data_IF_021785441517
#
_entry.id   IF_021785441517
#
_cell.length_a   1.000
_cell.length_b   1.000
_cell.length_c   1.000
_cell.angle_alpha   90.00
_cell.angle_beta   90.00
_cell.angle_gamma   90.00
#
_symmetry.space_group_name_H-M   'P 1'
#
loop_
_entity.id
_entity.type
_entity.pdbx_description
1 polymer ?
#
# COMPACT_ATOMS: atom_id res chain seq x y z
N UNK A 1 33.12 -1.08 -19.68
CA UNK A 1 32.33 -2.10 -19.29
C UNK A 1 31.14 -2.33 -19.20
N UNK A 2 30.08 -3.77 -19.79
CA UNK A 2 29.37 -4.15 -20.34
C UNK A 2 28.01 -3.67 -18.89
N UNK A 3 26.76 -3.41 -19.54
CA UNK A 3 25.88 -3.50 -18.32
C UNK A 3 25.18 -4.64 -18.23
N UNK A 4 25.77 -5.81 -18.81
CA UNK A 4 25.53 -7.18 -18.74
C UNK A 4 26.32 -7.83 -17.32
N UNK A 5 27.75 -6.82 -16.97
CA UNK A 5 28.54 -7.44 -16.05
C UNK A 5 28.08 -7.08 -14.74
N UNK A 6 27.44 -5.57 -14.91
CA UNK A 6 26.92 -5.37 -13.23
C UNK A 6 25.43 -5.84 -12.97
N UNK A 7 24.41 -6.49 -14.02
CA UNK A 7 23.51 -7.14 -13.72
C UNK A 7 24.28 -8.52 -13.21
N UNK A 8 25.11 -8.91 -14.02
CA UNK A 8 25.72 -10.71 -13.61
C UNK A 8 26.04 -10.63 -11.96
N UNK A 9 27.03 -9.71 -11.60
CA UNK A 9 27.92 -9.41 -10.26
C UNK A 9 26.56 -8.98 -9.28
N UNK A 10 24.81 -8.59 -9.75
CA UNK A 10 23.92 -8.43 -8.71
C UNK A 10 23.36 -9.55 -8.38
N UNK A 11 23.32 -10.65 -8.78
CA UNK A 11 22.72 -11.66 -8.94
C UNK A 11 23.28 -12.69 -8.27
N UNK A 12 24.57 -12.76 -7.98
CA UNK A 12 25.38 -13.81 -7.31
C UNK A 12 25.45 -13.41 -5.29
N UNK A 13 24.79 -12.02 -5.33
CA UNK A 13 24.72 -11.63 -3.60
C UNK A 13 23.32 -12.13 -3.03
N UNK A 14 22.45 -12.49 -3.48
CA UNK A 14 21.27 -12.68 -2.93
C UNK A 14 21.47 -14.28 -2.49
N UNK A 15 21.95 -14.97 -3.15
CA UNK A 15 22.26 -16.20 -2.40
C UNK A 15 22.75 -16.55 -0.93
N UNK A 16 23.59 -15.82 -0.58
CA UNK A 16 24.86 -16.30 0.96
C UNK A 16 23.91 -15.50 2.12
N UNK A 17 22.96 -15.23 1.79
CA UNK A 17 21.96 -14.65 3.34
C UNK A 17 20.92 -15.24 4.02
N UNK A 18 21.25 -16.87 3.49
CA UNK A 18 20.15 -17.54 4.08
C UNK A 18 20.92 -18.91 4.78
N UNK A 19 22.29 -18.93 5.23
CA UNK A 19 22.91 -19.57 6.52
C UNK A 19 23.95 -18.60 7.82
N UNK A 20 23.36 -18.00 8.29
CA UNK A 20 23.80 -18.42 9.64
C UNK A 20 23.22 -17.64 10.54
N UNK A 21 22.00 -18.03 11.31
CA UNK A 21 21.13 -18.34 12.55
C UNK A 21 21.77 -19.23 13.23
N UNK A 22 22.96 -19.57 13.56
CA UNK A 22 23.85 -20.48 14.76
C UNK A 22 23.41 -19.93 16.15
N UNK A 23 22.44 -20.30 16.72
CA UNK A 23 21.68 -20.33 17.82
C UNK A 23 21.28 -21.70 18.44
N UNK A 24 22.62 -22.40 18.69
CA UNK A 24 22.43 -23.78 19.58
C UNK A 24 23.26 -23.32 21.07
N UNK A 25 23.03 -23.89 21.65
CA UNK A 25 23.33 -24.97 22.99
C UNK A 25 21.91 -25.43 23.19
N UNK A 26 22.53 -27.24 23.09
CA UNK A 26 22.14 -28.09 23.93
C UNK A 26 21.21 -28.60 24.64
N UNK A 27 20.41 -29.49 24.16
CA UNK A 27 19.78 -30.46 25.00
C UNK A 27 20.10 -31.91 24.15
N UNK A 28 20.38 -32.62 24.14
CA UNK A 28 20.71 -33.99 23.49
C UNK A 28 20.33 -35.00 24.23
N UNK A 29 19.66 -35.83 23.23
CA UNK A 29 19.19 -37.17 22.99
C UNK A 29 17.31 -37.44 23.18
N UNK A 30 16.72 -37.44 22.33
CA UNK A 30 15.84 -39.26 22.37
C UNK A 30 15.60 -38.99 20.95
N UNK A 31 16.35 -39.41 20.29
CA UNK A 31 16.14 -40.27 18.67
C UNK A 31 14.88 -40.78 18.78
N UNK A 32 13.81 -41.34 17.43
CA UNK A 32 12.81 -41.35 17.22
C UNK A 32 11.48 -41.03 17.58
N UNK A 33 10.67 -39.77 16.97
CA UNK A 33 9.75 -39.55 16.11
C UNK A 33 10.07 -38.98 14.56
N UNK A 34 10.64 -40.11 13.74
CA UNK A 34 10.99 -40.20 12.38
C UNK A 34 9.62 -40.24 11.55
N UNK A 35 9.27 -39.17 10.37
CA UNK A 35 7.87 -39.37 10.01
C UNK A 35 6.51 -39.17 9.88
N UNK A 36 6.56 -37.99 10.97
CA UNK A 36 5.25 -37.66 10.68
C UNK A 36 5.24 -36.17 9.96
N UNK A 37 5.80 -36.09 8.97
CA UNK A 37 5.84 -34.94 8.42
C UNK A 37 6.23 -34.99 6.65
N UNK A 38 5.07 -35.69 6.22
CA UNK A 38 5.32 -36.11 5.03
C UNK A 38 3.72 -35.50 4.28
N UNK A 39 3.35 -34.48 4.21
CA UNK A 39 2.53 -33.75 3.89
C UNK A 39 2.35 -31.97 3.63
N UNK A 40 3.36 -31.80 2.92
CA UNK A 40 3.20 -31.15 2.23
C UNK A 40 2.34 -30.58 1.27
N UNK A 41 1.36 -30.50 1.39
CA UNK A 41 -0.14 -30.44 0.19
C UNK A 41 -0.10 -28.94 0.15
N UNK A 42 0.29 -28.60 -0.92
CA UNK A 42 -0.11 -27.07 -1.39
C UNK A 42 -1.24 -26.32 -0.75
N UNK A 43 -0.94 -25.75 0.44
CA UNK A 43 -2.38 -25.03 1.09
C UNK A 43 -3.29 -24.01 -0.26
N UNK A 44 -3.60 -24.32 -0.64
CA UNK A 44 -4.31 -23.87 -1.82
C UNK A 44 -4.91 -22.80 -1.93
N UNK A 45 -5.09 -21.49 -2.79
CA UNK A 45 -5.18 -20.20 -2.20
C UNK A 45 -6.92 -20.46 -2.39
N UNK A 46 -7.43 -20.26 -1.52
CA UNK A 46 -8.90 -20.98 -0.97
C UNK A 46 -9.81 -19.90 -2.08
N UNK A 47 -10.68 -20.17 -2.06
CA UNK A 47 -11.46 -19.67 -3.43
C UNK A 47 -11.95 -18.01 -2.84
N UNK A 48 -12.02 -18.12 -1.42
CA UNK A 48 -12.31 -16.79 -0.82
C UNK A 48 -11.63 -15.62 -0.83
N UNK A 49 -10.41 -16.02 -1.02
CA UNK A 49 -8.56 -15.43 -0.93
C UNK A 49 -9.05 -14.62 -2.06
N UNK A 50 -9.17 -16.05 -3.42
CA UNK A 50 -8.94 -15.18 -5.11
C UNK A 50 -9.95 -13.95 -5.10
N UNK A 51 -11.76 -14.82 -4.47
CA UNK A 51 -12.64 -13.59 -4.73
C UNK A 51 -12.18 -12.37 -3.90
N UNK A 52 -11.72 -12.88 -2.72
CA UNK A 52 -11.20 -11.41 -2.18
C UNK A 52 -10.08 -10.18 -2.69
N UNK A 53 -9.20 -11.01 -3.70
CA UNK A 53 -8.03 -10.38 -4.43
C UNK A 53 -8.91 -9.79 -5.76
N UNK A 54 -9.89 -10.05 -6.57
CA UNK A 54 -10.59 -9.84 -7.49
C UNK A 54 -11.72 -8.11 -6.89
N UNK A 55 -12.33 -8.42 -5.81
CA UNK A 55 -12.57 -7.54 -5.77
C UNK A 55 -11.94 -6.32 -4.91
N UNK A 56 -10.82 -6.54 -4.42
CA UNK A 56 -9.78 -5.35 -3.87
C UNK A 56 -9.04 -4.75 -5.40
N UNK A 57 -8.43 -5.22 -6.00
CA UNK A 57 -8.14 -5.38 -7.47
C UNK A 57 -9.19 -4.03 -7.97
N UNK A 58 -10.29 -4.36 -8.11
CA UNK A 58 -11.33 -3.63 -8.60
C UNK A 58 -11.48 -2.25 -7.89
N UNK A 59 -12.00 -2.36 -6.36
CA UNK A 59 -12.41 -1.22 -5.75
C UNK A 59 -11.13 -0.61 -5.80
N UNK A 60 -9.94 -0.95 -5.86
CA UNK A 60 -8.22 0.08 -5.99
C UNK A 60 -8.71 0.84 -7.24
N UNK A 61 -8.94 0.34 -8.23
CA UNK A 61 -8.86 0.90 -9.61
C UNK A 61 -9.59 1.98 -9.38
N UNK A 62 -11.03 1.68 -9.17
CA UNK A 62 -12.21 3.26 -8.83
C UNK A 62 -11.60 3.95 -8.01
N UNK A 63 -11.24 3.74 -6.37
CA UNK A 63 -10.95 4.71 -5.82
C UNK A 63 -9.39 5.59 -5.76
N UNK A 64 -8.65 4.84 -6.88
CA UNK A 64 -7.29 5.77 -7.64
C UNK A 64 -7.70 6.82 -8.06
N UNK A 65 -8.56 6.36 -9.03
CA UNK A 65 -9.17 7.54 -9.93
C UNK A 65 -9.71 9.15 -9.27
N UNK A 66 -10.87 8.34 -8.05
CA UNK A 66 -11.34 9.60 -6.98
C UNK A 66 -10.19 10.18 -5.98
N UNK A 67 -9.24 9.71 -5.50
CA UNK A 67 -8.09 10.07 -4.61
C UNK A 67 -7.14 10.66 -5.64
N UNK A 68 -6.74 10.45 -6.60
CA UNK A 68 -5.99 11.14 -7.71
C UNK A 68 -6.50 12.75 -7.69
N UNK A 69 -7.83 12.79 -8.51
CA UNK A 69 -8.56 14.19 -8.51
C UNK A 69 -8.50 14.81 -7.20
N UNK A 70 -8.66 14.67 -6.31
CA UNK A 70 -8.91 15.13 -4.99
C UNK A 70 -7.01 15.83 -4.41
N UNK A 71 -6.39 14.81 -5.00
CA UNK A 71 -5.27 15.29 -4.68
C UNK A 71 -4.59 16.29 -5.40
N UNK A 72 -5.20 16.43 -6.67
CA UNK A 72 -4.59 17.38 -8.14
C UNK A 72 -5.59 18.48 -7.51
N UNK A 73 -6.39 18.27 -7.11
CA UNK A 73 -7.92 20.02 -6.59
C UNK A 73 -6.89 20.39 -5.34
N UNK A 74 -6.68 19.35 -4.68
CA UNK A 74 -5.69 19.89 -3.43
C UNK A 74 -4.48 20.93 -3.63
N UNK A 75 -3.76 20.25 -4.25
CA UNK A 75 -2.74 20.69 -4.98
C UNK A 75 -3.15 22.47 -5.50
N UNK A 76 -4.07 22.28 -6.56
CA UNK A 76 -4.25 23.58 -7.27
C UNK A 76 -4.57 24.45 -6.36
N UNK A 77 -5.50 24.10 -5.48
CA UNK A 77 -5.98 25.11 -4.36
C UNK A 77 -5.11 25.59 -3.37
N UNK A 78 -3.90 24.46 -3.39
CA UNK A 78 -2.48 25.54 -2.43
C UNK A 78 -1.75 26.53 -3.47
N UNK A 79 -1.54 26.22 -4.78
CA UNK A 79 -0.83 26.58 -5.78
C UNK A 79 -1.10 28.11 -5.54
N UNK A 80 -2.54 28.11 -6.38
CA UNK A 80 -3.38 29.02 -6.74
C UNK A 80 -4.31 29.02 -5.89
N UNK A 81 -4.60 30.12 -4.68
CA UNK A 81 -5.98 30.26 -3.78
C UNK A 81 -6.56 31.07 -4.62
N UNK A 82 -7.68 30.62 -4.94
CA UNK A 82 -8.59 31.84 -5.85
C UNK A 82 -10.27 30.96 -5.35
N UNK A 83 -11.38 31.82 -5.66
CA UNK A 83 -12.66 31.53 -5.69
C UNK A 83 -13.06 30.30 -6.11
N UNK A 84 -12.85 29.97 -7.55
CA UNK A 84 -12.85 28.95 -8.30
C UNK A 84 -12.51 27.86 -8.17
N UNK A 85 -11.17 28.01 -7.83
CA UNK A 85 -10.36 26.51 -7.21
C UNK A 85 -11.19 26.00 -5.60
N UNK A 86 -11.64 27.01 -4.97
CA UNK A 86 -12.18 26.84 -3.91
C UNK A 86 -13.25 25.99 -3.68
N UNK A 87 -14.36 26.64 -4.47
CA UNK A 87 -15.49 25.79 -5.30
C UNK A 87 -15.24 24.57 -5.25
N UNK A 88 -14.45 24.35 -6.21
CA UNK A 88 -13.76 22.95 -7.12
C UNK A 88 -13.42 21.75 -6.29
N UNK A 89 -12.04 22.53 -5.05
CA UNK A 89 -12.35 21.51 -3.94
C UNK A 89 -13.11 21.07 -3.05
N UNK A 90 -14.43 21.85 -2.75
CA UNK A 90 -15.38 22.11 -1.67
C UNK A 90 -16.14 20.66 -2.18
N UNK A 91 -16.75 21.19 -3.34
CA UNK A 91 -17.29 19.86 -4.21
C UNK A 91 -16.38 18.91 -4.45
N UNK A 92 -15.14 18.50 -4.50
CA UNK A 92 -14.60 17.23 -5.23
C UNK A 92 -14.43 17.21 -3.60
N UNK A 93 -14.36 17.14 -2.21
CA UNK A 93 -13.91 16.78 -1.07
C UNK A 93 -15.25 16.13 -0.41
N UNK A 94 -16.56 17.03 -0.90
CA UNK A 94 -17.53 16.36 -0.43
C UNK A 94 -18.65 15.02 -1.34
N UNK A 95 -17.97 14.86 -2.24
CA UNK A 95 -18.36 13.93 -2.98
C UNK A 95 -17.46 12.47 -2.70
N UNK A 96 -16.31 12.89 -2.00
CA UNK A 96 -15.29 11.75 -1.86
C UNK A 96 -16.00 11.42 -0.60
N UNK A 97 -16.43 12.48 0.63
CA UNK A 97 -16.51 11.79 1.79
C UNK A 97 -18.38 11.42 1.75
N UNK A 98 -18.95 10.76 0.75
CA UNK A 98 -20.28 10.41 0.36
C UNK A 98 -19.71 8.76 0.22
N UNK A 99 -18.78 9.06 -0.26
CA UNK A 99 -18.21 7.70 -0.97
C UNK A 99 -17.70 6.97 -0.19
N UNK A 100 -17.06 7.80 1.03
CA UNK A 100 -16.32 7.27 2.11
C UNK A 100 -15.20 6.66 1.86
N UNK A 101 -14.70 7.29 1.12
CA UNK A 101 -13.51 7.56 0.64
C UNK A 101 -11.95 8.37 1.98
N UNK A 102 -12.80 9.32 2.45
CA UNK A 102 -12.09 10.69 3.51
C UNK A 102 -12.80 10.18 4.26
N UNK A 103 -12.34 10.10 5.40
CA UNK A 103 -13.76 10.70 7.51
C UNK A 103 -13.88 12.47 7.31
N UNK A 104 -14.84 12.94 7.83
CA UNK A 104 -15.64 13.79 7.78
C UNK A 104 -14.64 14.90 8.58
N UNK A 105 -13.69 14.39 9.61
CA UNK A 105 -12.99 15.24 10.22
C UNK A 105 -11.81 15.64 9.38
N UNK A 106 -11.50 14.56 8.80
CA UNK A 106 -10.40 15.32 7.47
C UNK A 106 -10.44 16.09 6.54
N UNK A 107 -12.35 15.62 5.74
CA UNK A 107 -12.35 16.67 5.26
C UNK A 107 -12.82 18.24 6.06
N UNK A 108 -13.26 18.55 6.95
CA UNK A 108 -13.34 19.76 7.87
C UNK A 108 -12.19 20.56 7.86
N UNK A 109 -11.14 19.80 8.15
CA UNK A 109 -9.46 20.04 8.52
C UNK A 109 -8.73 20.70 7.15
N UNK A 110 -9.02 19.88 6.07
CA UNK A 110 -8.49 20.66 5.04
C UNK A 110 -9.30 21.74 4.70
N UNK A 111 -11.41 21.69 4.77
CA UNK A 111 -11.23 22.90 4.30
C UNK A 111 -10.82 24.22 5.38
N UNK A 112 -10.85 23.84 6.17
CA UNK A 112 -10.56 24.82 7.16
C UNK A 112 -8.86 25.22 7.11
N UNK A 113 -8.06 24.28 6.49
CA UNK A 113 -6.25 24.82 6.04
C UNK A 113 -6.53 26.00 4.98
N UNK A 114 -7.29 25.66 4.15
CA UNK A 114 -7.16 26.29 2.98
C UNK A 114 -8.21 27.36 2.91
N UNK A 115 -8.76 27.59 3.78
CA UNK A 115 -9.81 28.61 3.47
C UNK A 115 -8.59 29.61 4.68
N UNK A 116 -8.13 29.18 5.51
CA UNK A 116 -7.51 29.87 6.16
C UNK A 116 -6.09 31.12 5.40
N UNK A 117 -5.41 30.00 4.65
CA UNK A 117 -4.56 30.65 4.16
C UNK A 117 -4.92 31.80 2.73
N UNK A 118 -6.03 31.18 1.80
CA UNK A 118 -6.95 32.63 1.11
C UNK A 118 -7.04 33.79 2.41
N UNK A 119 -7.42 34.10 3.58
CA UNK A 119 -7.65 34.87 4.41
C UNK A 119 -6.29 36.07 4.70
N UNK A 120 -5.16 35.73 4.39
CA UNK A 120 -4.01 36.10 5.11
C UNK A 120 -3.72 37.44 3.88
#
# INVERSE_FOLDING_TARGET
MSVANIIMAAAERIEEFSLEIKFLPFCTNRLNICLVYSKLRLMPITKSAIKKQRVDKKRTLSNLTAKGRLKTTIKEARANPGAGSLKALYSAMDLTVKHHLVTKGHASRIKSRISKTIKK
#
